data_IF_769764930219
#
_entry.id   IF_769764930219
#
_cell.length_a   1.000
_cell.length_b   1.000
_cell.length_c   1.000
_cell.angle_alpha   90.00
_cell.angle_beta   90.00
_cell.angle_gamma   90.00
#
_symmetry.space_group_name_H-M   'P 1'
#
loop_
_entity.id
_entity.type
_entity.pdbx_description
1 polymer ?
#
# COMPACT_ATOMS: atom_id res chain seq x y z
N UNK A 1 -25.61 42.83 -0.80
CA UNK A 1 -24.20 42.82 -1.03
C UNK A 1 -23.02 42.07 0.26
N UNK A 2 -23.68 41.66 1.02
CA UNK A 2 -22.90 41.25 1.93
C UNK A 2 -23.93 39.24 1.61
N UNK A 3 -24.83 38.83 1.21
CA UNK A 3 -25.25 37.66 1.15
C UNK A 3 -24.57 36.89 -0.33
N UNK A 4 -23.86 37.54 -0.75
CA UNK A 4 -22.85 37.00 -2.05
C UNK A 4 -21.78 36.52 -1.74
N UNK A 5 -21.26 37.20 -0.41
CA UNK A 5 -19.84 37.08 0.10
C UNK A 5 -19.86 35.75 0.83
N UNK A 6 -20.75 35.68 1.55
CA UNK A 6 -21.10 34.50 2.56
C UNK A 6 -21.26 33.27 1.46
N UNK A 7 -22.14 33.71 0.68
CA UNK A 7 -22.06 32.55 -0.23
C UNK A 7 -21.25 31.93 -0.62
N UNK A 8 -20.18 32.61 -1.54
CA UNK A 8 -18.81 32.67 -1.64
C UNK A 8 -17.66 32.03 -0.67
N UNK A 9 -17.96 32.46 0.63
CA UNK A 9 -17.21 31.95 1.53
C UNK A 9 -17.34 30.40 1.89
N UNK A 10 -18.87 30.05 1.99
CA UNK A 10 -19.24 29.13 1.99
C UNK A 10 -18.82 27.59 1.09
N UNK A 11 -18.94 28.22 -0.31
CA UNK A 11 -18.76 26.95 -0.67
C UNK A 11 -16.90 26.98 -1.05
N UNK A 12 -16.69 27.78 -0.96
CA UNK A 12 -14.96 27.74 -1.19
C UNK A 12 -14.45 27.20 0.32
N UNK A 13 -15.48 26.70 1.54
CA UNK A 13 -14.78 26.39 2.90
C UNK A 13 -15.62 24.69 2.53
N UNK A 14 -16.42 24.64 1.88
CA UNK A 14 -16.84 23.15 1.67
C UNK A 14 -15.98 22.35 0.44
N UNK A 15 -15.32 23.25 -0.89
CA UNK A 15 -14.50 22.20 -1.67
C UNK A 15 -13.32 22.16 -0.79
N UNK A 16 -12.87 23.14 -0.36
CA UNK A 16 -11.36 23.04 1.02
C UNK A 16 -11.81 21.43 1.53
N UNK A 17 -12.57 21.62 2.13
CA UNK A 17 -13.11 20.23 3.33
C UNK A 17 -13.20 19.24 2.14
N UNK A 18 -13.90 18.95 1.13
CA UNK A 18 -14.23 17.75 0.69
C UNK A 18 -12.80 17.14 -0.40
N UNK A 19 -11.65 18.16 -0.70
CA UNK A 19 -10.12 17.98 -1.05
C UNK A 19 -9.70 17.27 0.19
N UNK A 20 -9.95 17.75 1.39
CA UNK A 20 -9.12 17.11 2.42
C UNK A 20 -9.47 15.99 2.61
N UNK A 21 -10.82 15.42 3.17
CA UNK A 21 -11.60 14.19 2.73
C UNK A 21 -11.13 13.30 2.08
N UNK A 22 -11.01 13.90 0.70
CA UNK A 22 -10.42 12.90 -0.64
C UNK A 22 -9.05 12.31 -0.45
N UNK A 23 -8.25 13.03 0.04
CA UNK A 23 -6.98 13.14 0.38
C UNK A 23 -6.16 12.09 1.51
N UNK A 24 -7.37 12.21 2.28
CA UNK A 24 -7.00 11.14 3.59
C UNK A 24 -7.14 9.85 3.32
N UNK A 25 -8.10 9.55 2.66
CA UNK A 25 -9.00 8.06 1.80
C UNK A 25 -7.85 7.75 1.39
N UNK A 26 -6.88 8.61 0.35
CA UNK A 26 -6.06 7.70 -0.47
C UNK A 26 -4.45 7.23 0.68
N UNK A 27 -4.25 8.24 1.26
CA UNK A 27 -3.20 7.80 3.01
C UNK A 27 -3.22 6.25 3.21
N UNK A 28 -4.32 6.27 3.55
CA UNK A 28 -5.56 5.55 4.59
C UNK A 28 -5.32 4.12 3.71
N UNK A 29 -5.79 3.92 2.34
CA UNK A 29 -5.10 2.43 1.63
C UNK A 29 -4.33 2.35 1.47
N UNK A 30 -3.27 3.24 1.21
CA UNK A 30 -1.67 3.06 1.03
C UNK A 30 -1.41 2.11 1.93
N UNK A 31 -1.57 2.63 3.48
CA UNK A 31 -0.58 1.69 4.45
C UNK A 31 -1.89 0.49 5.04
N UNK A 32 -2.90 -0.02 4.26
CA UNK A 32 -3.77 -0.97 4.77
C UNK A 32 -3.44 -1.83 3.45
N UNK A 33 -2.65 -1.60 2.17
CA UNK A 33 -2.08 -2.47 1.01
C UNK A 33 -0.65 -2.52 1.24
N UNK A 34 -0.13 -1.36 2.09
CA UNK A 34 1.59 -1.70 2.16
C UNK A 34 1.99 -1.99 2.95
N UNK A 35 1.23 -2.37 4.12
CA UNK A 35 1.64 -3.05 5.96
C UNK A 35 1.58 -4.74 5.34
N UNK A 36 0.45 -5.69 4.46
CA UNK A 36 0.68 -6.55 4.28
C UNK A 36 1.78 -7.24 3.87
N UNK A 37 2.15 -6.34 2.47
CA UNK A 37 3.28 -6.85 1.83
C UNK A 37 4.65 -6.77 2.14
N UNK A 38 4.61 -5.73 3.04
CA UNK A 38 5.93 -5.36 4.00
C UNK A 38 5.86 -6.29 4.90
N UNK A 39 5.20 -6.52 5.73
CA UNK A 39 5.18 -7.86 6.47
C UNK A 39 5.33 -9.20 5.78
N UNK A 40 5.35 -9.24 4.68
CA UNK A 40 5.39 -11.07 3.62
C UNK A 40 7.15 -10.67 3.95
N UNK A 41 7.03 -9.58 3.37
CA UNK A 41 8.52 -9.88 2.58
C UNK A 41 9.45 -9.88 3.97
N UNK A 42 8.88 -9.45 5.22
CA UNK A 42 10.07 -9.03 6.41
C UNK A 42 9.93 -10.91 7.57
N UNK A 43 8.67 -11.22 7.09
CA UNK A 43 9.16 -12.66 7.16
C UNK A 43 9.51 -14.03 6.21
N UNK A 44 9.12 -13.60 5.25
CA UNK A 44 9.81 -14.08 3.90
C UNK A 44 12.02 -14.10 4.24
N UNK A 45 12.25 -12.62 4.90
CA UNK A 45 13.80 -12.74 4.99
C UNK A 45 14.25 -13.41 6.41
N UNK A 46 13.43 -13.29 7.43
CA UNK A 46 13.58 -13.95 8.74
C UNK A 46 13.32 -15.88 8.40
N UNK A 47 12.42 -16.00 7.73
CA UNK A 47 12.44 -17.23 7.24
C UNK A 47 13.51 -18.55 6.21
N UNK A 48 14.13 -17.49 5.55
CA UNK A 48 15.35 -17.53 4.78
C UNK A 48 16.51 -17.69 5.63
N UNK A 49 16.65 -16.87 6.94
CA UNK A 49 17.88 -16.46 7.71
C UNK A 49 17.33 -18.07 8.39
N UNK A 50 15.95 -18.62 8.89
CA UNK A 50 16.18 -20.05 9.33
C UNK A 50 16.31 -20.81 8.65
N UNK A 51 16.23 -21.01 7.50
CA UNK A 51 16.32 -21.90 6.43
C UNK A 51 17.93 -21.99 6.35
N UNK A 52 18.40 -21.29 6.32
CA UNK A 52 20.21 -20.90 5.76
C UNK A 52 20.80 -21.38 7.49
N UNK A 53 20.47 -21.74 8.04
CA UNK A 53 21.01 -21.52 9.55
C UNK A 53 21.02 -23.49 9.89
N UNK A 54 19.90 -23.99 9.16
CA UNK A 54 19.91 -25.56 9.09
C UNK A 54 20.10 -26.35 7.91
N UNK A 55 21.04 -26.91 7.85
CA UNK A 55 22.12 -27.60 6.36
C UNK A 55 20.74 -28.56 6.08
N UNK A 56 20.07 -29.36 6.42
CA UNK A 56 18.84 -29.44 6.04
C UNK A 56 18.06 -28.97 4.95
N UNK A 57 17.86 -27.68 5.68
CA UNK A 57 16.79 -27.02 4.56
C UNK A 57 17.50 -25.45 3.55
N UNK A 58 18.84 -25.73 3.74
CA UNK A 58 19.81 -24.49 2.73
C UNK A 58 19.26 -24.45 1.21
N UNK A 59 19.02 -25.62 0.82
CA UNK A 59 18.54 -26.07 -0.76
C UNK A 59 17.28 -25.25 -0.82
N UNK A 60 16.34 -25.09 0.31
CA UNK A 60 15.03 -24.33 -0.07
C UNK A 60 14.81 -23.49 0.12
N UNK A 61 16.02 -22.68 0.71
CA UNK A 61 15.95 -20.82 1.18
C UNK A 61 16.16 -20.15 -0.32
N UNK A 62 16.65 -20.54 -0.84
CA UNK A 62 16.48 -19.83 -2.19
C UNK A 62 15.14 -20.06 -3.26
N UNK A 63 14.04 -20.67 -2.65
CA UNK A 63 12.96 -21.46 -3.58
C UNK A 63 11.97 -20.12 -2.93
N UNK A 64 11.93 -20.04 -1.43
CA UNK A 64 11.26 -19.25 -0.84
C UNK A 64 11.80 -17.58 -0.47
N UNK A 65 12.82 -17.17 -1.39
CA UNK A 65 13.44 -16.43 -2.01
C UNK A 65 12.44 -15.73 -3.63
N UNK A 66 12.31 -16.54 -3.96
CA UNK A 66 11.91 -16.44 -5.36
C UNK A 66 10.61 -16.32 -5.25
N UNK A 67 10.04 -17.16 -4.45
CA UNK A 67 8.40 -16.74 -4.63
C UNK A 67 8.41 -15.62 -3.39
N UNK A 68 8.89 -15.12 -2.55
CA UNK A 68 8.99 -13.77 -2.28
C UNK A 68 9.19 -12.71 -3.28
N UNK A 69 10.20 -12.84 -4.73
CA UNK A 69 10.13 -11.94 -5.49
C UNK A 69 9.06 -11.72 -6.11
N UNK A 70 8.30 -13.20 -6.55
CA UNK A 70 7.25 -13.60 -7.75
C UNK A 70 5.87 -12.68 -6.75
N UNK A 71 5.57 -12.88 -5.30
CA UNK A 71 4.33 -12.37 -4.81
C UNK A 71 4.75 -11.31 -4.96
N UNK A 72 5.72 -10.41 -4.81
CA UNK A 72 6.22 -9.15 -4.96
C UNK A 72 5.75 -8.12 -6.03
N UNK A 73 6.72 -8.41 -7.19
CA UNK A 73 6.17 -8.36 -8.53
C UNK A 73 4.22 -8.52 -8.73
N UNK A 74 3.97 -9.39 -8.49
CA UNK A 74 2.39 -9.50 -8.39
C UNK A 74 1.99 -8.74 -7.89
N UNK A 75 2.75 -8.16 -6.44
CA UNK A 75 1.40 -7.48 -5.93
C UNK A 75 1.53 -5.85 -6.51
N UNK A 76 2.78 -5.57 -6.77
CA UNK A 76 3.19 -4.11 -7.89
C UNK A 76 2.34 -4.20 -8.76
N UNK A 77 2.86 -5.40 -9.87
CA UNK A 77 1.51 -4.92 -11.09
C UNK A 77 -0.13 -5.02 -10.34
N UNK A 78 -0.52 -6.19 -9.57
CA UNK A 78 -1.77 -6.11 -9.45
C UNK A 78 -2.15 -4.52 -9.03
N UNK A 79 -1.84 -3.48 -8.02
CA UNK A 79 -1.94 -2.63 -7.87
C UNK A 79 -1.58 -1.45 -8.96
N UNK A 80 -0.16 -1.73 -9.97
CA UNK A 80 -0.90 -0.41 -11.47
C UNK A 80 -2.02 -0.68 -11.68
N UNK A 81 -2.38 -1.98 -11.95
CA UNK A 81 -3.73 -2.56 -12.38
C UNK A 81 -4.56 -2.04 -12.02
N UNK A 82 -5.09 -2.33 -11.13
CA UNK A 82 -6.12 -1.70 -9.87
C UNK A 82 -5.69 -0.65 -9.17
N UNK A 83 -5.20 -0.27 -9.44
CA UNK A 83 -5.11 1.14 -8.59
C UNK A 83 -5.84 2.34 -9.38
N UNK A 84 -5.30 1.64 -10.28
CA UNK A 84 -6.13 3.08 -11.42
C UNK A 84 -7.73 2.98 -11.22
N UNK A 85 -7.94 1.35 -10.75
CA UNK A 85 -9.59 1.18 -11.36
C UNK A 85 -10.40 1.09 -10.10
N UNK A 86 -9.73 1.43 -9.15
CA UNK A 86 -10.48 1.42 -7.48
C UNK A 86 -10.11 2.91 -6.74
N UNK A 87 -9.60 4.05 -7.48
CA UNK A 87 -8.91 5.30 -6.98
C UNK A 87 -9.03 6.06 -8.59
#
# INVERSE_FOLDING_TARGET
MYTSLLFLRDNILTSLNEKSHMEKYSISTWILLLGPIVAFFALTIWVVSVLYANPTYRPIAPIALAFAIIFGVAGVFWRHKFGKVLF
#
